data_IF_233187929860
#
_entry.id   IF_233187929860
#
_cell.length_a   1.000
_cell.length_b   1.000
_cell.length_c   1.000
_cell.angle_alpha   90.00
_cell.angle_beta   90.00
_cell.angle_gamma   90.00
#
_symmetry.space_group_name_H-M   'P 1'
#
loop_
_entity.id
_entity.type
_entity.pdbx_description
1 polymer ?
#
# COMPACT_ATOMS: atom_id res chain seq x y z
N UNK A 1 -7.26 -16.72 -26.56
CA UNK A 1 -8.26 -16.82 -25.16
C UNK A 1 -9.35 -16.23 -25.12
N UNK A 2 -10.13 -15.62 -25.24
CA UNK A 2 -11.14 -14.64 -25.26
C UNK A 2 -10.65 -13.75 -23.87
N UNK A 3 -10.28 -12.35 -23.61
CA UNK A 3 -10.46 -11.93 -22.71
C UNK A 3 -10.95 -12.79 -21.17
N UNK A 4 -10.14 -13.39 -20.13
CA UNK A 4 -10.11 -13.98 -19.16
C UNK A 4 -10.80 -12.89 -17.90
N UNK A 5 -11.69 -13.30 -17.25
CA UNK A 5 -11.97 -12.14 -16.10
C UNK A 5 -10.74 -11.52 -15.28
N UNK A 6 -9.86 -12.67 -15.21
CA UNK A 6 -8.72 -12.71 -14.86
C UNK A 6 -7.60 -11.36 -14.98
N UNK A 7 -7.21 -11.61 -16.39
CA UNK A 7 -6.71 -10.61 -17.14
C UNK A 7 -7.87 -8.79 -17.10
N UNK A 8 -8.46 -9.45 -16.83
CA UNK A 8 -9.50 -7.86 -16.56
C UNK A 8 -9.24 -7.54 -15.59
N UNK A 9 -9.47 -8.33 -14.53
CA UNK A 9 -9.36 -8.18 -13.00
C UNK A 9 -7.86 -7.67 -12.72
N UNK A 10 -6.88 -8.34 -13.22
CA UNK A 10 -5.70 -7.59 -13.37
C UNK A 10 -5.04 -6.00 -13.46
N UNK A 11 -5.73 -6.10 -14.99
CA UNK A 11 -5.56 -4.75 -15.62
C UNK A 11 -6.53 -3.35 -14.35
N UNK A 12 -6.90 -3.95 -14.01
CA UNK A 12 -7.93 -3.04 -12.43
C UNK A 12 -7.17 -2.65 -11.47
N UNK A 13 -6.33 -3.85 -11.40
CA UNK A 13 -5.66 -3.84 -10.19
C UNK A 13 -4.61 -2.88 -10.24
N UNK A 14 -3.98 -3.16 -11.89
CA UNK A 14 -2.59 -2.68 -11.78
C UNK A 14 -3.03 -0.43 -11.45
N UNK A 15 -4.15 -0.56 -12.50
CA UNK A 15 -4.83 0.88 -12.61
C UNK A 15 -4.84 1.60 -10.74
N UNK A 16 -5.42 0.24 -10.51
CA UNK A 16 -5.89 0.81 -8.41
C UNK A 16 -4.16 1.20 -8.23
N UNK A 17 -3.58 0.17 -8.39
CA UNK A 17 -2.03 0.49 -7.57
C UNK A 17 -1.74 1.30 -7.81
N UNK A 18 -1.51 1.78 -9.14
CA UNK A 18 -0.46 3.45 -9.53
C UNK A 18 -1.34 4.49 -8.32
N UNK A 19 -2.94 4.10 -8.49
CA UNK A 19 -3.15 5.50 -7.63
C UNK A 19 -2.43 4.97 -6.18
N UNK A 20 -2.83 3.87 -5.63
CA UNK A 20 -2.00 3.94 -4.48
C UNK A 20 -0.65 4.13 -3.95
N UNK A 21 -0.09 4.29 -4.90
CA UNK A 21 1.60 4.32 -4.77
C UNK A 21 1.33 6.59 -5.03
N UNK A 22 0.83 6.87 -5.32
CA UNK A 22 0.52 8.29 -5.76
C UNK A 22 0.06 8.78 -4.07
N UNK A 23 -0.90 7.76 -3.40
CA UNK A 23 -1.76 8.53 -1.87
C UNK A 23 -0.37 7.91 -1.18
N UNK A 24 0.15 6.70 -1.38
CA UNK A 24 1.40 6.57 0.02
C UNK A 24 2.86 7.19 -0.25
N UNK A 25 2.83 7.74 -1.67
CA UNK A 25 3.93 8.98 -1.62
C UNK A 25 3.46 10.13 -1.58
N UNK A 26 2.34 10.72 -1.80
CA UNK A 26 2.05 11.64 -0.90
C UNK A 26 2.17 11.78 0.81
N UNK A 27 1.37 10.51 1.33
CA UNK A 27 1.10 10.82 2.75
C UNK A 27 2.72 10.44 3.49
N UNK A 28 3.63 9.56 2.77
CA UNK A 28 5.46 9.10 3.77
C UNK A 28 6.00 10.94 3.55
N UNK A 29 5.87 11.86 1.91
CA UNK A 29 6.25 13.03 1.98
C UNK A 29 5.63 14.10 3.25
N UNK A 30 4.41 14.20 3.25
CA UNK A 30 3.70 14.92 4.19
C UNK A 30 4.37 14.38 5.63
N UNK A 31 4.08 13.15 6.00
CA UNK A 31 4.82 12.53 7.36
C UNK A 31 6.26 13.08 7.69
N UNK A 32 6.99 12.90 6.62
CA UNK A 32 8.55 13.58 6.89
C UNK A 32 8.64 15.16 7.27
N UNK A 33 8.09 15.95 5.94
CA UNK A 33 7.91 17.08 5.96
C UNK A 33 7.42 17.82 7.84
N UNK A 34 6.30 16.82 8.11
CA UNK A 34 5.73 17.35 9.28
C UNK A 34 6.47 16.98 10.46
N UNK A 35 7.81 16.02 10.43
CA UNK A 35 8.52 15.78 11.92
C UNK A 35 9.48 16.72 11.54
N UNK A 36 10.17 17.05 9.85
CA UNK A 36 11.37 18.15 9.64
C UNK A 36 10.50 19.44 10.86
N UNK A 37 9.44 19.81 10.43
CA UNK A 37 8.97 21.35 10.61
C UNK A 37 8.50 20.64 12.16
N UNK A 38 8.02 19.85 13.01
CA UNK A 38 8.18 20.14 14.43
C UNK A 38 9.60 20.36 15.09
N UNK A 39 11.22 19.64 14.15
CA UNK A 39 12.15 20.19 14.62
C UNK A 39 12.76 21.27 14.71
N UNK A 40 12.03 21.83 13.67
CA UNK A 40 12.45 23.86 13.28
C UNK A 40 11.04 24.44 13.09
N UNK A 41 11.08 25.07 14.33
CA UNK A 41 9.69 25.63 14.49
C UNK A 41 9.76 27.26 13.60
N UNK A 42 10.75 27.53 13.63
CA UNK A 42 10.90 28.68 13.00
C UNK A 42 10.14 29.16 11.66
N UNK A 43 10.34 27.83 10.75
CA UNK A 43 9.56 27.84 9.35
C UNK A 43 8.38 28.33 8.92
N UNK A 44 7.77 28.25 10.25
CA UNK A 44 6.07 28.08 10.13
C UNK A 44 6.07 29.79 10.43
N UNK A 45 7.12 30.58 11.11
CA UNK A 45 6.08 32.15 11.46
C UNK A 45 6.48 33.14 10.05
N UNK A 46 7.14 32.24 8.65
CA UNK A 46 7.56 32.87 7.53
C UNK A 46 6.36 33.60 6.54
N UNK A 47 6.25 34.03 5.58
CA UNK A 47 5.55 34.69 5.01
C UNK A 47 5.27 33.64 4.07
N UNK A 48 5.98 32.72 4.22
CA UNK A 48 5.57 31.26 3.23
C UNK A 48 4.51 30.41 3.75
N UNK A 49 3.55 30.47 4.79
CA UNK A 49 2.85 29.62 5.50
C UNK A 49 1.43 29.73 4.08
N UNK A 50 0.93 31.21 3.68
CA UNK A 50 -0.05 30.75 3.42
C UNK A 50 -0.22 30.13 1.60
N UNK A 51 1.19 30.49 1.32
CA UNK A 51 1.52 29.23 0.04
C UNK A 51 1.48 27.66 0.47
N UNK A 52 2.30 27.54 1.73
CA UNK A 52 2.24 26.05 1.93
C UNK A 52 0.45 25.79 2.24
N UNK A 53 -0.40 26.23 2.65
CA UNK A 53 -1.75 25.77 2.86
C UNK A 53 -2.47 25.91 1.86
N UNK A 54 -2.45 26.73 0.76
CA UNK A 54 -3.11 26.32 -0.71
C UNK A 54 -2.10 25.38 -1.24
N UNK A 55 -1.21 24.91 -1.17
CA UNK A 55 -0.66 23.91 -1.68
C UNK A 55 -0.96 22.54 -1.15
N UNK A 56 -0.99 22.87 0.47
CA UNK A 56 -1.71 21.12 1.06
C UNK A 56 -3.29 21.21 1.09
N UNK A 57 -3.91 22.10 0.44
CA UNK A 57 -5.19 21.64 -0.25
C UNK A 57 -5.28 21.63 -1.29
N UNK A 58 -4.73 21.37 -2.13
CA UNK A 58 -4.41 20.89 -3.70
C UNK A 58 -3.96 19.39 -3.78
N UNK A 59 -3.23 19.43 -2.39
CA UNK A 59 -2.44 17.90 -2.37
C UNK A 59 -3.66 17.20 -1.86
N UNK A 60 -4.58 17.55 -0.78
CA UNK A 60 -5.60 16.80 -0.33
C UNK A 60 -6.73 16.44 -1.06
N UNK A 61 -6.90 17.31 -2.04
CA UNK A 61 -7.72 16.73 -2.92
C UNK A 61 -7.39 15.70 -4.11
N UNK A 62 -6.58 15.85 -4.05
CA UNK A 62 -5.14 14.39 -5.57
C UNK A 62 -5.30 13.86 -4.41
N UNK A 63 -5.19 13.82 -2.61
CA UNK A 63 -5.12 12.42 -1.97
C UNK A 63 -6.33 11.63 -2.08
N UNK A 64 -7.54 12.38 -1.83
CA UNK A 64 -9.03 12.07 -1.98
C UNK A 64 -9.23 11.35 -2.73
N UNK A 65 -8.82 11.93 -4.21
CA UNK A 65 -9.30 11.13 -5.40
C UNK A 65 -8.41 10.28 -6.09
N UNK A 66 -7.41 9.85 -5.45
CA UNK A 66 -6.54 9.07 -6.08
C UNK A 66 -6.54 7.55 -5.08
N UNK A 67 -6.99 8.28 -3.53
CA UNK A 67 -7.48 6.84 -2.92
C UNK A 67 -8.86 6.49 -2.90
N UNK A 68 -9.43 7.33 -3.77
CA UNK A 68 -11.09 6.63 -4.09
C UNK A 68 -11.34 5.84 -4.93
N UNK A 69 -10.21 6.29 -6.53
CA UNK A 69 -9.73 5.83 -7.52
C UNK A 69 -8.96 4.13 -7.17
N UNK A 70 -8.19 4.58 -6.56
CA UNK A 70 -7.35 3.07 -5.79
C UNK A 70 -8.36 2.23 -5.57
N UNK A 71 -9.38 2.49 -4.13
CA UNK A 71 -10.07 1.42 -4.03
C UNK A 71 -11.14 0.84 -4.94
N UNK A 72 -11.69 1.69 -5.83
CA UNK A 72 -12.56 1.02 -7.00
C UNK A 72 -12.05 0.42 -7.89
N UNK A 73 -11.03 1.03 -8.13
CA UNK A 73 -10.39 0.32 -8.88
C UNK A 73 -9.44 -1.41 -8.70
N UNK A 74 -8.64 -1.27 -7.45
CA UNK A 74 -8.66 -2.73 -6.87
C UNK A 74 -9.38 -3.50 -6.36
N UNK A 75 -10.52 -3.23 -5.48
CA UNK A 75 -11.88 -4.12 -5.54
C UNK A 75 -12.57 -4.38 -6.63
N UNK A 76 -12.69 -3.76 -7.58
CA UNK A 76 -13.21 -4.54 -8.92
C UNK A 76 -12.58 -5.41 -9.91
N UNK A 77 -10.72 -5.26 -9.55
CA UNK A 77 -10.20 -5.84 -9.67
C UNK A 77 -10.16 -7.25 -9.21
N UNK A 78 -10.33 -7.78 -7.88
CA UNK A 78 -10.60 -8.58 -7.20
C UNK A 78 -11.64 -9.18 -7.41
N UNK A 79 -12.91 -8.34 -7.47
CA UNK A 79 -14.14 -9.19 -7.67
C UNK A 79 -13.97 -9.82 -9.14
N UNK A 80 -13.21 -9.43 -10.28
CA UNK A 80 -13.40 -9.82 -11.44
C UNK A 80 -12.47 -11.04 -11.61
N UNK A 81 -11.37 -10.86 -11.23
CA UNK A 81 -10.53 -12.23 -10.93
C UNK A 81 -10.45 -13.31 -9.57
N UNK A 82 -11.06 -12.99 -8.77
CA UNK A 82 -11.92 -14.06 -7.76
C UNK A 82 -12.66 -15.21 -8.66
N UNK A 83 -13.53 -14.54 -9.64
CA UNK A 83 -14.35 -15.95 -10.67
C UNK A 83 -13.69 -17.10 -11.17
N UNK A 84 -12.06 -16.52 -11.09
CA UNK A 84 -11.38 -17.77 -11.71
C UNK A 84 -10.27 -17.93 -10.91
N UNK A 85 -10.15 -17.54 -9.67
CA UNK A 85 -8.98 -17.77 -8.53
C UNK A 85 -9.23 -17.34 -7.35
N UNK A 86 -9.28 -18.20 -6.22
CA UNK A 86 -9.80 -18.12 -4.98
C UNK A 86 -9.08 -17.64 -4.09
N UNK A 87 -7.87 -17.09 -4.23
CA UNK A 87 -6.71 -16.25 -3.59
C UNK A 87 -7.35 -15.00 -4.03
N UNK A 88 -7.90 -14.16 -4.74
CA UNK A 88 -8.22 -13.24 -5.09
C UNK A 88 -9.31 -13.04 -4.24
N UNK A 89 -10.34 -14.06 -4.11
CA UNK A 89 -11.48 -13.74 -3.32
C UNK A 89 -11.55 -13.06 -2.05
N UNK A 90 -10.06 -14.35 -1.41
CA UNK A 90 -9.54 -13.81 0.09
C UNK A 90 -8.89 -12.75 -0.03
N UNK A 91 -7.92 -12.42 -1.20
CA UNK A 91 -7.83 -10.75 -0.79
C UNK A 91 -8.41 -9.96 -1.06
N UNK A 92 -9.77 -9.89 -1.24
CA UNK A 92 -10.71 -9.43 -1.88
C UNK A 92 -11.70 -9.07 -0.34
N UNK A 93 -12.11 -10.07 0.25
CA UNK A 93 -12.24 -10.22 1.78
C UNK A 93 -11.08 -9.28 3.07
N UNK A 94 -10.16 -9.97 2.70
CA UNK A 94 -9.03 -9.14 3.38
C UNK A 94 -8.82 -7.40 3.20
N UNK A 95 -9.29 -7.19 1.85
CA UNK A 95 -9.51 -5.77 1.51
C UNK A 95 -10.56 -4.89 2.22
N UNK A 96 -11.88 -6.17 2.31
CA UNK A 96 -13.09 -5.47 2.89
C UNK A 96 -12.82 -5.49 4.29
N UNK A 97 -12.01 -6.27 4.87
CA UNK A 97 -12.05 -5.97 6.57
C UNK A 97 -10.57 -4.65 7.19
N UNK A 98 -9.91 -4.64 6.04
CA UNK A 98 -8.80 -2.96 6.02
C UNK A 98 -10.22 -2.26 6.20
N UNK A 99 -10.77 -2.08 5.03
CA UNK A 99 -11.64 -0.94 5.04
C UNK A 99 -12.51 -0.52 6.59
N UNK A 100 -13.06 -2.10 6.88
CA UNK A 100 -13.98 -1.87 8.25
C UNK A 100 -13.51 -1.19 9.70
N UNK A 101 -11.64 -1.82 9.85
CA UNK A 101 -11.17 -1.67 10.50
C UNK A 101 -10.58 -0.12 10.54
N UNK A 102 -9.98 0.42 9.10
CA UNK A 102 -9.78 1.71 9.32
C UNK A 102 -10.95 2.65 9.11
N UNK A 103 -12.34 2.42 9.22
CA UNK A 103 -13.48 3.04 9.87
C UNK A 103 -13.44 2.92 11.17
N UNK A 104 -13.46 2.34 12.01
CA UNK A 104 -13.58 1.74 13.00
C UNK A 104 -12.51 2.83 13.67
N UNK A 105 -11.31 2.72 13.60
CA UNK A 105 -10.07 2.94 14.18
C UNK A 105 -10.14 4.57 14.06
N UNK A 106 -10.72 5.35 12.97
CA UNK A 106 -11.54 6.33 12.38
C UNK A 106 -12.40 7.23 13.77
N UNK A 107 -13.20 6.54 14.15
CA UNK A 107 -14.29 6.41 14.35
C UNK A 107 -14.02 6.61 16.18
N UNK A 108 -12.63 5.77 16.69
CA UNK A 108 -12.00 5.80 17.80
C UNK A 108 -10.78 6.63 18.03
N UNK A 109 -10.38 7.74 17.00
CA UNK A 109 -9.34 8.11 17.19
C UNK A 109 -9.17 9.06 17.95
N UNK A 110 -10.19 9.84 18.44
CA UNK A 110 -10.23 10.88 19.51
C UNK A 110 -10.28 10.34 20.99
N UNK A 111 -11.79 10.17 20.70
CA UNK A 111 -11.80 9.29 22.20
C UNK A 111 -11.08 8.33 22.95
N UNK A 112 -10.44 7.22 22.00
CA UNK A 112 -9.45 6.16 22.91
C UNK A 112 -8.51 5.83 21.85
N UNK A 113 -7.42 6.64 22.07
CA UNK A 113 -6.33 6.03 21.05
C UNK A 113 -5.60 5.00 21.45
N UNK A 114 -5.65 4.05 22.49
CA UNK A 114 -5.55 2.51 22.07
C UNK A 114 -5.99 1.87 21.54
N UNK A 115 -7.91 2.04 21.22
CA UNK A 115 -8.78 1.54 20.39
C UNK A 115 -8.10 1.81 19.18
N UNK A 116 -8.25 2.71 18.63
CA UNK A 116 -7.34 3.02 17.37
C UNK A 116 -6.27 2.28 16.87
N UNK A 117 -5.35 2.51 17.98
CA UNK A 117 -3.66 1.45 17.54
C UNK A 117 -4.09 0.32 17.20
N UNK A 118 -5.45 -0.24 18.16
CA UNK A 118 -5.25 -1.53 18.05
C UNK A 118 -5.96 -1.96 16.53
N UNK A 119 -6.71 -1.19 15.95
CA UNK A 119 -7.44 -1.26 15.11
C UNK A 119 -6.82 -1.01 13.50
N UNK A 120 -5.80 0.11 13.72
CA UNK A 120 -4.72 0.51 12.78
C UNK A 120 -3.59 -0.97 12.33
N UNK A 121 -3.03 -1.29 13.77
CA UNK A 121 -2.15 -2.86 13.70
C UNK A 121 -3.08 -3.76 13.01
N UNK A 122 -3.82 -4.09 13.39
CA UNK A 122 -4.85 -5.36 12.63
C UNK A 122 -5.41 -5.14 11.11
N UNK A 123 -5.66 -3.47 10.66
CA UNK A 123 -5.72 -3.12 9.74
C UNK A 123 -4.57 -3.43 8.89
N UNK A 124 -3.19 -2.95 9.11
CA UNK A 124 -1.83 -3.41 8.59
C UNK A 124 -1.75 -4.62 8.25
N UNK A 125 -1.91 -5.72 9.23
CA UNK A 125 -1.62 -7.18 9.45
C UNK A 125 -2.54 -7.57 7.89
N UNK A 126 -3.95 -7.37 7.48
CA UNK A 126 -4.81 -7.63 7.07
C UNK A 126 -4.77 -7.03 5.58
N UNK A 127 -3.95 -5.81 5.31
CA UNK A 127 -3.07 -5.31 4.19
C UNK A 127 -2.16 -6.08 4.06
N UNK A 128 -1.40 -6.56 5.05
CA UNK A 128 -0.41 -7.70 4.59
C UNK A 128 -1.23 -9.12 3.71
N UNK A 129 -2.15 -9.38 3.92
CA UNK A 129 -2.74 -10.25 3.51
C UNK A 129 -3.37 -10.52 2.18
N UNK A 130 -3.68 -8.96 1.97
CA UNK A 130 -4.33 -8.76 0.85
C UNK A 130 -3.01 -8.79 -0.12
N UNK A 131 -1.88 -7.92 0.04
CA UNK A 131 -0.93 -8.28 -0.89
C UNK A 131 -0.50 -9.92 -1.22
N UNK A 132 -0.29 -11.27 0.09
CA UNK A 132 0.05 -12.18 -0.12
C UNK A 132 -0.88 -13.19 -1.10
N UNK A 133 -2.02 -13.07 -0.52
CA UNK A 133 -3.39 -13.43 -1.37
C UNK A 133 -3.20 -13.23 -2.83
N UNK A 134 -3.25 -11.92 -3.26
CA UNK A 134 -3.23 -10.92 -4.53
C UNK A 134 -1.96 -12.20 -4.99
N UNK A 135 -0.33 -11.92 -4.90
CA UNK A 135 0.80 -12.58 -5.47
C UNK A 135 0.19 -14.17 -5.47
N UNK A 136 -0.41 -14.70 -4.57
CA UNK A 136 -0.63 -16.14 -4.55
C UNK A 136 -1.35 -16.29 -5.68
N UNK A 137 -1.98 -15.84 -6.20
CA UNK A 137 -3.26 -16.31 -7.04
C UNK A 137 -2.55 -15.84 -8.06
N UNK A 138 -1.51 -14.79 -8.70
CA UNK A 138 -1.07 -14.42 -9.68
C UNK A 138 0.19 -15.51 -10.14
N UNK A 139 0.80 -16.12 -8.73
CA UNK A 139 1.70 -17.18 -8.83
C UNK A 139 0.63 -18.62 -9.61
N UNK A 140 0.18 -18.74 -8.96
CA UNK A 140 -1.64 -19.85 -9.42
C UNK A 140 -1.71 -20.09 -11.06
N UNK A 141 -1.79 -18.61 -11.20
CA UNK A 141 -1.87 -18.66 -12.69
C UNK A 141 -1.06 -18.76 -13.58
N UNK A 142 0.47 -18.31 -13.18
CA UNK A 142 1.61 -18.35 -13.75
C UNK A 142 2.04 -19.51 -13.87
N UNK A 143 1.63 -20.62 -12.56
CA UNK A 143 2.16 -21.83 -13.05
C UNK A 143 0.84 -22.46 -13.99
N UNK A 144 -0.16 -22.76 -13.81
CA UNK A 144 -1.48 -22.75 -15.10
C UNK A 144 -1.02 -22.45 -16.87
N UNK A 145 -0.39 -21.29 -16.56
CA UNK A 145 0.50 -21.08 -17.76
C UNK A 145 1.78 -21.73 -18.11
N UNK A 146 2.21 -22.34 -17.09
CA UNK A 146 3.34 -22.98 -17.32
C UNK A 146 4.82 -21.98 -17.40
N UNK A 147 4.58 -20.98 -17.33
CA UNK A 147 5.48 -19.19 -16.74
C UNK A 147 6.54 -19.68 -15.80
N UNK A 148 7.75 -20.36 -15.55
CA UNK A 148 8.40 -20.83 -14.44
C UNK A 148 9.19 -19.25 -13.98
N UNK A 149 9.55 -18.37 -14.88
CA UNK A 149 9.89 -17.31 -14.72
C UNK A 149 9.11 -16.07 -13.80
N UNK A 150 7.88 -16.25 -14.00
CA UNK A 150 6.59 -15.47 -13.40
C UNK A 150 6.21 -16.13 -11.89
N UNK A 151 6.55 -17.46 -11.86
CA UNK A 151 6.61 -17.74 -10.74
C UNK A 151 7.46 -17.51 -9.86
N UNK A 152 9.09 -18.14 -10.13
CA UNK A 152 10.07 -17.58 -9.52
C UNK A 152 9.87 -15.85 -9.04
N UNK A 153 9.66 -14.84 -9.80
CA UNK A 153 9.35 -13.30 -10.10
C UNK A 153 8.07 -13.20 -8.33
N UNK A 154 6.97 -14.05 -8.21
CA UNK A 154 6.47 -14.32 -7.46
C UNK A 154 6.74 -14.48 -6.43
N UNK A 155 7.27 -15.49 -6.19
CA UNK A 155 8.24 -16.18 -4.90
C UNK A 155 9.52 -15.16 -4.31
N UNK A 156 10.13 -14.52 -4.76
CA UNK A 156 11.07 -13.39 -4.60
C UNK A 156 10.03 -12.21 -4.03
N UNK A 157 9.39 -11.68 -4.85
CA UNK A 157 8.58 -10.95 -4.02
C UNK A 157 7.94 -11.00 -2.76
N UNK A 158 6.97 -12.53 -2.68
CA UNK A 158 6.39 -12.78 -1.25
C UNK A 158 7.59 -12.60 -0.39
N UNK A 159 8.29 -13.30 -0.50
CA UNK A 159 9.80 -13.13 0.58
C UNK A 159 10.22 -11.85 0.69
N UNK A 160 10.16 -10.77 -0.51
CA UNK A 160 10.53 -9.38 -0.02
C UNK A 160 9.52 -8.72 0.89
N UNK A 161 8.10 -9.25 0.66
CA UNK A 161 7.16 -8.38 1.10
C UNK A 161 6.76 -8.52 2.63
N UNK A 162 7.62 -10.16 2.79
CA UNK A 162 7.21 -10.48 4.35
C UNK A 162 8.59 -9.72 4.95
N UNK A 163 9.61 -9.70 4.73
CA UNK A 163 10.83 -8.99 5.18
C UNK A 163 10.59 -7.79 5.33
N UNK A 164 9.97 -6.93 4.19
CA UNK A 164 9.75 -5.71 4.30
C UNK A 164 8.66 -4.91 6.00
N UNK A 165 7.22 -6.19 5.59
CA UNK A 165 6.69 -6.02 6.91
C UNK A 165 7.84 -5.92 8.59
N UNK A 166 7.75 -7.60 8.46
CA UNK A 166 8.74 -7.99 9.70
C UNK A 166 10.02 -6.65 10.50
N UNK A 167 10.75 -5.96 9.24
CA UNK A 167 11.15 -4.77 9.43
C UNK A 167 10.33 -3.66 9.99
N UNK A 168 9.41 -3.07 8.82
CA UNK A 168 8.47 -1.96 9.36
C UNK A 168 7.46 -2.06 10.94
N UNK A 169 7.30 -3.29 11.11
CA UNK A 169 6.76 -3.49 12.29
C UNK A 169 7.82 -3.47 13.69
N UNK A 170 9.13 -3.61 13.33
CA UNK A 170 10.54 -3.55 14.20
C UNK A 170 10.36 -1.86 14.67
N UNK A 171 10.03 -1.10 13.52
CA UNK A 171 10.71 -0.28 13.46
C UNK A 171 9.27 0.96 14.00
N UNK A 172 8.14 0.30 13.95
CA UNK A 172 7.29 0.57 14.99
C UNK A 172 7.27 0.90 16.19
N UNK A 173 7.73 -0.43 16.28
CA UNK A 173 8.57 -0.54 18.30
C UNK A 173 9.46 0.25 18.55
N UNK A 174 10.79 -0.04 17.92
CA UNK A 174 11.42 1.09 18.13
C UNK A 174 11.40 2.39 18.53
N UNK A 175 10.45 3.32 17.55
CA UNK A 175 10.11 4.86 17.60
C UNK A 175 9.21 4.83 18.96
N UNK A 176 8.57 3.54 19.44
CA UNK A 176 7.72 3.73 20.45
C UNK A 176 8.24 3.79 21.66
N UNK A 177 9.94 3.08 21.67
CA UNK A 177 11.08 3.07 23.37
C UNK A 177 11.67 4.54 23.35
N UNK A 178 11.96 4.56 22.13
CA UNK A 178 12.48 5.88 21.94
C UNK A 178 11.90 7.77 22.32
N UNK A 179 10.71 7.04 21.58
CA UNK A 179 9.83 8.49 22.08
C UNK A 179 9.43 9.19 23.35
N UNK A 180 10.46 8.36 23.96
CA UNK A 180 10.62 8.93 25.68
C UNK A 180 12.29 9.77 25.75
N UNK A 181 12.86 9.16 24.77
CA UNK A 181 14.14 10.34 24.63
C UNK A 181 14.38 11.95 23.49
N UNK A 182 15.26 12.47 24.32
CA UNK A 182 15.30 13.70 23.26
C UNK A 182 15.94 13.51 21.89
N UNK A 183 16.50 12.34 21.72
CA UNK A 183 17.14 11.94 20.49
C UNK A 183 16.05 11.50 19.36
N UNK A 184 15.00 10.86 20.25
CA UNK A 184 13.89 10.16 18.97
C UNK A 184 13.30 10.82 18.11
N UNK A 185 13.33 12.29 18.01
CA UNK A 185 12.66 13.18 16.90
C UNK A 185 13.69 12.49 15.70
N UNK A 186 15.22 12.86 15.72
CA UNK A 186 15.96 12.07 14.80
C UNK A 186 15.98 10.88 14.06
N UNK A 187 15.65 10.00 15.21
CA UNK A 187 15.32 8.82 14.88
C UNK A 187 14.54 8.08 14.26
N UNK A 188 13.41 8.91 14.42
CA UNK A 188 12.28 8.99 13.71
C UNK A 188 11.86 9.17 12.51
N UNK A 189 12.70 10.62 11.93
CA UNK A 189 12.62 10.84 10.49
C UNK A 189 13.74 9.72 9.77
N UNK A 190 14.60 9.07 10.31
CA UNK A 190 15.98 8.33 9.57
C UNK A 190 14.51 7.09 9.47
N UNK A 191 14.22 6.62 10.20
CA UNK A 191 12.80 5.08 10.10
C UNK A 191 11.95 5.41 9.30
N UNK A 192 10.81 6.82 9.37
CA UNK A 192 10.26 7.10 8.57
C UNK A 192 10.84 7.18 7.10
N UNK A 193 11.97 7.71 6.63
CA UNK A 193 12.67 7.60 5.52
C UNK A 193 12.68 6.08 5.12
N UNK A 194 13.25 5.57 6.00
CA UNK A 194 13.64 4.09 5.31
C UNK A 194 12.42 3.23 5.40
N UNK A 195 11.57 3.36 6.04
CA UNK A 195 10.24 2.58 5.96
C UNK A 195 9.32 3.06 4.48
N UNK A 196 9.52 4.65 4.31
CA UNK A 196 9.08 5.12 3.50
C UNK A 196 9.58 4.74 2.26
N UNK A 197 10.52 4.53 1.92
CA UNK A 197 11.79 4.01 0.58
C UNK A 197 11.88 2.46 0.33
N UNK A 198 11.33 1.68 1.57
CA UNK A 198 10.78 0.16 1.58
C UNK A 198 9.53 0.01 1.03
N UNK A 199 8.50 0.79 1.35
CA UNK A 199 7.35 0.68 0.77
C UNK A 199 7.07 0.67 -0.81
N UNK A 200 7.76 2.33 -1.31
CA UNK A 200 7.61 2.49 -2.37
C UNK A 200 8.37 1.68 -3.53
N UNK A 201 9.63 1.04 -2.79
CA UNK A 201 10.19 -0.07 -3.47
C UNK A 201 8.99 -1.72 -3.77
N UNK A 202 8.54 -1.85 -2.57
CA UNK A 202 7.80 -2.77 -2.38
C UNK A 202 6.33 -2.60 -3.48
N UNK A 203 6.18 -1.60 -3.57
CA UNK A 203 5.05 -1.23 -4.70
C UNK A 203 5.08 -1.29 -6.25
N UNK A 204 7.16 -0.90 -6.40
CA UNK A 204 7.15 -0.53 -7.72
C UNK A 204 7.35 -1.76 -8.15
N UNK A 205 7.69 -3.27 -7.08
CA UNK A 205 8.13 -4.48 -7.64
C UNK A 205 6.62 -5.10 -7.87
N UNK A 206 5.76 -5.17 -7.07
CA UNK A 206 4.27 -5.33 -7.23
C UNK A 206 3.94 -4.60 -8.44
N UNK A 207 3.71 -4.02 -8.57
CA UNK A 207 2.81 -3.00 -10.04
C UNK A 207 3.71 -3.83 -11.27
N UNK A 208 5.37 -4.13 -11.11
CA UNK A 208 6.23 -4.65 -12.15
C UNK A 208 5.99 -6.06 -12.27
N UNK A 209 5.63 -6.86 -11.05
CA UNK A 209 4.58 -8.14 -11.53
C UNK A 209 3.61 -8.20 -11.83
N UNK A 210 2.72 -7.61 -11.54
CA UNK A 210 0.80 -7.29 -11.82
C UNK A 210 1.29 -7.14 -13.99
N UNK A 211 1.89 -6.08 -13.82
CA UNK A 211 1.97 -5.79 -15.51
C UNK A 211 2.50 -7.09 -16.07
N UNK A 212 3.83 -7.57 -15.88
CA UNK A 212 4.09 -8.92 -16.44
C UNK A 212 3.52 -10.24 -16.75
N UNK A 213 2.30 -9.98 -15.25
CA UNK A 213 1.19 -11.55 -15.62
C UNK A 213 0.14 -10.64 -16.70
N UNK A 214 -0.03 -9.45 -16.58
CA UNK A 214 -1.02 -9.13 -17.38
C UNK A 214 -0.61 -9.33 -19.20
N UNK A 215 0.86 -9.08 -19.10
CA UNK A 215 1.16 -9.48 -20.66
C UNK A 215 1.19 -10.59 -21.23
N UNK A 216 1.39 -11.99 -20.39
CA UNK A 216 1.06 -12.92 -20.67
C UNK A 216 -0.19 -13.71 -20.71
N UNK A 217 -1.06 -12.64 -20.25
CA UNK A 217 -2.81 -13.23 -21.35
C UNK A 217 -2.98 -12.57 -23.12
N UNK A 218 -2.02 -11.30 -22.85
CA UNK A 218 -2.27 -10.32 -24.24
C UNK A 218 -1.38 -11.43 -25.17
N UNK A 219 -0.10 -12.18 -24.89
CA UNK A 219 0.34 -12.98 -25.92
C UNK A 219 0.15 -14.34 -26.06
N UNK A 220 -0.91 -14.58 -25.58
CA UNK A 220 -2.00 -15.87 -26.36
C UNK A 220 -3.20 -15.60 -26.48
N UNK A 221 -2.96 -14.53 -27.31
CA UNK A 221 -4.70 -14.19 -28.11
C UNK A 221 -3.53 -13.56 -29.54
N UNK A 222 -2.55 -14.01 -29.54
CA UNK A 222 -1.70 -14.10 -30.81
C UNK A 222 -1.37 -15.63 -31.26
N UNK A 223 -1.71 -16.83 -30.96
CA UNK A 223 -1.47 -17.83 -31.13
C UNK A 223 -3.01 -18.74 -31.54
#
# INVERSE_FOLDING_TARGET
>A
MKDSNVGKGIKKIVIGQYFSIIVTSLLGITSILINVFKINTDLLKSSFYGFLVAVSIVIGFVFIGSMVISVIFSFLGFYQASKEEDDFKKAMICAIIVGVFSLIGYFFQIPNGMVYTIFSAAGTIFEMFVMIYSISGLINISVRHKRTDLVETGDKLLKFLVITFIISSIDALVIRIFELSTHAKIISVIVGIIDFVLTVIQFVLYIRYLTQTLHMFKLGDEE
#
